data_IF_655138529846
#
_entry.id   IF_655138529846
#
_cell.length_a   1.000
_cell.length_b   1.000
_cell.length_c   1.000
_cell.angle_alpha   90.00
_cell.angle_beta   90.00
_cell.angle_gamma   90.00
#
_symmetry.space_group_name_H-M   'P 1'
#
loop_
_entity.id
_entity.type
_entity.pdbx_description
1 polymer ?
#
# COMPACT_ATOMS: atom_id res chain seq x y z
N UNK A 1 -2.23 -27.03 -53.12
CA UNK A 1 -3.84 -26.52 -52.66
C UNK A 1 -3.43 -25.25 -51.89
N UNK A 2 -4.59 -24.10 -52.77
CA UNK A 2 -4.76 -22.54 -52.35
C UNK A 2 -5.58 -22.96 -50.80
N UNK A 3 -4.47 -22.69 -49.37
CA UNK A 3 -5.53 -22.15 -48.78
C UNK A 3 -6.24 -20.98 -48.30
N UNK A 4 -7.56 -21.26 -48.40
CA UNK A 4 -8.20 -19.80 -47.88
C UNK A 4 -8.13 -19.42 -47.19
N UNK A 5 -6.91 -18.18 -46.62
CA UNK A 5 -7.52 -17.66 -45.59
C UNK A 5 -8.87 -16.61 -45.22
N UNK A 6 -9.10 -17.32 -44.10
CA UNK A 6 -10.70 -17.09 -43.64
C UNK A 6 -10.69 -15.49 -42.96
N UNK A 7 -11.02 -14.48 -43.72
CA UNK A 7 -10.80 -13.15 -43.18
C UNK A 7 -11.11 -13.63 -41.40
N UNK A 8 -10.19 -12.71 -40.47
CA UNK A 8 -10.52 -13.06 -39.27
C UNK A 8 -11.33 -11.93 -38.34
N UNK A 9 -11.83 -12.33 -37.90
CA UNK A 9 -13.99 -12.15 -37.09
C UNK A 9 -13.27 -11.35 -36.10
N UNK A 10 -13.42 -10.39 -35.46
CA UNK A 10 -12.82 -9.74 -34.15
C UNK A 10 -13.79 -9.42 -33.39
N UNK A 11 -14.94 -9.51 -33.74
CA UNK A 11 -15.92 -9.67 -32.87
C UNK A 11 -16.72 -10.25 -33.04
N UNK A 12 -17.01 -11.11 -32.16
CA UNK A 12 -17.57 -12.49 -31.68
C UNK A 12 -17.07 -13.76 -32.85
N UNK A 13 -15.60 -13.41 -32.76
CA UNK A 13 -14.29 -14.37 -32.71
C UNK A 13 -13.50 -14.83 -31.57
N UNK A 14 -13.46 -16.29 -31.91
CA UNK A 14 -11.91 -16.72 -30.80
C UNK A 14 -10.60 -16.04 -30.94
N UNK A 15 -10.65 -14.33 -30.78
CA UNK A 15 -9.56 -13.67 -30.98
C UNK A 15 -8.42 -13.92 -29.68
N UNK A 16 -7.00 -14.70 -29.75
CA UNK A 16 -6.02 -14.31 -28.74
C UNK A 16 -5.96 -12.97 -27.99
N UNK A 17 -5.24 -12.81 -26.74
CA UNK A 17 -6.07 -11.75 -26.30
C UNK A 17 -4.02 -11.29 -26.39
N UNK A 18 -4.26 -10.05 -26.70
CA UNK A 18 -2.51 -9.55 -26.93
C UNK A 18 -1.58 -9.51 -25.51
N UNK A 19 -1.62 -9.56 -24.52
CA UNK A 19 -1.39 -9.86 -23.49
C UNK A 19 -0.86 -10.96 -22.88
N UNK A 20 -1.15 -12.20 -23.25
CA UNK A 20 -0.95 -13.28 -22.95
C UNK A 20 0.55 -13.67 -22.85
N UNK A 21 0.92 -13.43 -24.22
CA UNK A 21 2.57 -13.77 -24.40
C UNK A 21 3.20 -13.53 -23.30
N UNK A 22 2.99 -11.87 -22.80
CA UNK A 22 3.99 -11.56 -22.01
C UNK A 22 3.69 -12.09 -20.47
N UNK A 23 2.09 -12.31 -20.26
CA UNK A 23 1.72 -12.61 -19.36
C UNK A 23 2.18 -14.48 -18.99
N UNK A 24 2.03 -15.32 -19.74
CA UNK A 24 2.44 -16.61 -19.60
C UNK A 24 3.38 -17.02 -19.99
N UNK A 25 4.64 -15.88 -20.09
CA UNK A 25 6.12 -16.19 -19.72
C UNK A 25 6.78 -15.17 -19.06
N UNK A 26 5.91 -14.66 -18.32
CA UNK A 26 6.52 -13.85 -17.10
C UNK A 26 7.47 -12.79 -17.46
N UNK A 27 7.18 -11.95 -18.59
CA UNK A 27 7.71 -10.96 -19.39
C UNK A 27 6.95 -10.03 -19.02
N UNK A 28 5.76 -9.88 -18.41
CA UNK A 28 4.79 -8.96 -18.23
C UNK A 28 5.84 -8.39 -16.58
N UNK A 29 5.44 -6.82 -16.27
CA UNK A 29 5.86 -6.14 -15.15
C UNK A 29 5.28 -5.67 -14.29
N UNK A 30 4.46 -6.03 -13.16
CA UNK A 30 4.17 -5.49 -12.13
C UNK A 30 4.76 -4.46 -11.52
N UNK A 31 4.57 -3.89 -10.16
CA UNK A 31 4.95 -2.58 -9.37
C UNK A 31 5.94 -3.74 -8.67
N UNK A 32 6.44 -4.66 -7.93
CA UNK A 32 7.21 -4.85 -7.40
C UNK A 32 8.33 -5.78 -8.30
N UNK A 33 8.34 -5.67 -9.83
CA UNK A 33 9.14 -6.05 -10.55
C UNK A 33 9.88 -4.44 -10.89
N UNK A 34 9.52 -3.40 -10.89
CA UNK A 34 10.36 -1.80 -10.96
C UNK A 34 11.22 -1.45 -9.89
N UNK A 35 12.38 -1.51 -10.53
CA UNK A 35 13.43 -0.63 -10.28
C UNK A 35 14.23 0.55 -11.06
N UNK A 36 14.14 1.82 -9.65
CA UNK A 36 14.03 3.07 -10.41
C UNK A 36 15.54 3.59 -9.36
N UNK A 37 16.55 4.73 -10.32
CA UNK A 37 17.69 5.09 -9.09
C UNK A 37 16.57 5.83 -8.13
N UNK A 38 17.50 5.72 -7.19
CA UNK A 38 17.42 6.11 -5.45
C UNK A 38 15.98 5.82 -5.20
N UNK A 39 15.40 4.64 -5.49
CA UNK A 39 14.32 3.85 -4.99
C UNK A 39 14.60 3.46 -3.52
N UNK A 40 13.38 3.87 -2.35
CA UNK A 40 13.43 3.35 -1.19
C UNK A 40 12.25 3.03 -1.31
N UNK A 41 12.28 1.87 0.29
CA UNK A 41 11.42 0.91 0.15
C UNK A 41 10.16 1.86 1.43
N UNK A 42 8.91 1.41 1.34
CA UNK A 42 8.21 1.68 2.61
C UNK A 42 7.76 0.79 2.93
N UNK A 43 7.78 0.26 4.97
CA UNK A 43 6.79 -0.78 5.72
C UNK A 43 6.13 0.21 6.23
N UNK A 44 4.59 -0.54 6.73
CA UNK A 44 3.54 -0.35 7.46
C UNK A 44 3.83 -0.80 7.94
N UNK A 45 3.77 0.25 9.85
CA UNK A 45 3.51 -1.07 11.31
C UNK A 45 1.64 -0.59 11.31
N UNK A 46 1.37 -1.91 11.48
CA UNK A 46 0.10 -2.60 11.70
C UNK A 46 -0.58 -2.71 12.82
N UNK A 47 -1.46 -2.29 13.16
CA UNK A 47 -2.50 -2.86 14.35
C UNK A 47 -2.73 -4.22 14.20
N UNK A 48 -2.24 -5.08 15.30
CA UNK A 48 -2.94 -6.79 15.81
C UNK A 48 -4.57 -6.24 16.33
N UNK A 49 -5.15 -5.60 16.68
CA UNK A 49 -6.26 -5.55 17.85
C UNK A 49 -7.16 -4.75 16.28
N UNK A 50 -8.41 -5.04 16.67
CA UNK A 50 -9.51 -5.07 15.69
C UNK A 50 -10.46 -3.49 16.35
N UNK A 51 -10.34 -3.23 17.41
CA UNK A 51 -10.68 -1.69 17.26
C UNK A 51 -9.92 -1.63 19.13
N UNK A 52 -9.01 -0.49 18.74
CA UNK A 52 -8.18 0.07 19.86
C UNK A 52 -8.05 1.35 20.18
N UNK A 53 -8.25 2.34 21.03
CA UNK A 53 -7.36 3.95 21.07
C UNK A 53 -5.60 3.50 20.83
N UNK A 54 -4.78 5.13 20.55
CA UNK A 54 -3.58 4.93 20.24
C UNK A 54 -3.49 5.68 21.29
N UNK A 55 -2.36 5.49 22.06
CA UNK A 55 -1.67 6.51 23.49
C UNK A 55 -0.75 6.88 23.02
N UNK A 56 -0.03 6.33 22.77
CA UNK A 56 1.17 6.88 21.64
C UNK A 56 1.88 5.63 21.00
N UNK A 57 2.93 5.89 19.69
CA UNK A 57 3.66 5.70 18.63
C UNK A 57 5.28 6.04 19.04
N UNK A 58 6.43 5.21 19.35
CA UNK A 58 7.45 5.82 19.53
C UNK A 58 8.25 4.39 18.30
N UNK A 59 9.10 5.99 17.38
CA UNK A 59 9.35 5.29 16.25
C UNK A 59 11.11 5.61 16.85
N UNK A 60 11.56 6.32 17.97
CA UNK A 60 12.57 6.54 18.01
C UNK A 60 13.76 5.51 18.04
N UNK A 61 13.37 4.34 18.34
CA UNK A 61 14.44 2.76 18.01
C UNK A 61 14.60 2.80 16.86
N UNK A 62 13.62 2.55 15.75
CA UNK A 62 13.57 2.15 14.54
C UNK A 62 14.24 3.20 13.35
N UNK A 63 13.92 4.45 13.65
CA UNK A 63 14.80 5.77 13.30
C UNK A 63 16.20 5.37 13.59
N UNK A 64 16.25 4.84 14.62
CA UNK A 64 18.16 4.96 14.69
C UNK A 64 18.79 3.73 14.07
N UNK A 65 17.74 2.69 13.32
CA UNK A 65 18.37 1.55 12.40
C UNK A 65 19.54 1.92 10.80
N UNK A 66 19.88 1.03 10.77
CA UNK A 66 21.14 1.36 9.80
C UNK A 66 20.08 1.49 8.17
N UNK A 67 20.16 2.54 7.61
CA UNK A 67 19.26 2.52 6.65
C UNK A 67 17.99 3.02 6.62
N UNK A 68 17.67 2.88 7.43
CA UNK A 68 16.17 3.82 7.94
C UNK A 68 16.60 5.12 7.53
N UNK A 69 15.79 5.69 6.94
CA UNK A 69 15.69 7.42 6.09
C UNK A 69 14.95 7.89 6.68
N UNK A 70 13.62 7.60 7.43
CA UNK A 70 12.45 8.65 8.06
C UNK A 70 11.83 7.13 9.10
N UNK A 71 10.88 7.65 9.92
CA UNK A 71 9.74 6.75 10.54
C UNK A 71 8.68 7.94 10.64
N UNK A 72 7.58 7.67 10.64
CA UNK A 72 6.30 8.98 10.72
C UNK A 72 5.00 8.03 11.31
N UNK A 73 4.93 8.18 12.17
CA UNK A 73 3.42 7.93 12.67
C UNK A 73 2.18 8.64 12.34
N UNK A 74 1.04 8.20 12.52
CA UNK A 74 -0.02 9.46 12.17
C UNK A 74 -0.39 10.28 12.82
N UNK A 75 0.66 10.73 13.87
CA UNK A 75 1.01 12.24 14.42
C UNK A 75 1.71 13.16 14.15
N UNK A 76 3.01 12.63 13.54
CA UNK A 76 3.72 13.52 12.72
C UNK A 76 3.62 13.45 11.05
N UNK A 77 2.28 13.05 10.32
CA UNK A 77 2.15 13.13 9.25
C UNK A 77 0.47 14.23 9.49
N UNK A 78 0.18 14.18 10.55
CA UNK A 78 -1.04 15.01 11.10
C UNK A 78 -1.07 16.75 10.37
N UNK A 79 -0.23 16.95 10.35
CA UNK A 79 -0.03 18.78 9.16
C UNK A 79 -0.51 18.60 8.05
N UNK A 80 0.20 17.47 6.94
CA UNK A 80 0.02 17.02 5.88
C UNK A 80 -0.70 16.98 5.00
N UNK A 81 -2.04 16.37 5.78
CA UNK A 81 -3.24 15.83 5.68
C UNK A 81 -4.29 17.31 5.53
N UNK A 82 -4.78 17.09 4.79
CA UNK A 82 -5.82 18.65 4.67
C UNK A 82 -7.15 17.91 4.93
N UNK A 83 -7.12 16.98 5.04
CA UNK A 83 -8.70 15.94 5.75
C UNK A 83 -8.23 14.26 5.37
N UNK A 84 -9.60 13.70 5.89
CA UNK A 84 -10.53 12.40 6.22
C UNK A 84 -9.86 11.62 4.56
N UNK A 85 -9.59 10.88 4.48
CA UNK A 85 -9.43 9.95 3.06
C UNK A 85 -11.36 9.72 2.34
N UNK A 86 -11.59 10.34 1.35
CA UNK A 86 -12.55 10.54 0.59
C UNK A 86 -13.34 9.58 0.07
N UNK A 87 -14.76 9.13 0.39
CA UNK A 87 -15.17 8.14 -0.66
C UNK A 87 -15.73 8.65 -1.66
N UNK A 88 -15.07 8.86 -2.97
CA UNK A 88 -15.78 9.66 -3.42
C UNK A 88 -17.24 9.03 -4.29
N UNK A 89 -17.28 8.19 -3.85
CA UNK A 89 -18.70 7.47 -4.70
C UNK A 89 -19.41 6.96 -3.40
N UNK A 90 -20.28 7.56 -2.72
CA UNK A 90 -21.58 6.99 -1.43
C UNK A 90 -22.45 6.43 -2.81
N UNK A 91 -22.44 5.24 -2.27
CA UNK A 91 -23.65 4.20 -2.40
C UNK A 91 -24.99 4.45 -2.35
N UNK A 92 -25.10 5.13 -1.11
CA UNK A 92 -26.46 5.48 -0.39
C UNK A 92 -26.68 6.88 0.11
N UNK A 93 -27.92 7.54 0.11
CA UNK A 93 -27.89 8.64 0.87
C UNK A 93 -27.63 8.67 2.28
N UNK A 94 -28.00 7.55 2.90
CA UNK A 94 -27.57 7.34 4.43
C UNK A 94 -26.14 7.17 4.68
N UNK A 95 -25.47 6.79 3.97
CA UNK A 95 -24.17 5.95 3.94
C UNK A 95 -22.78 7.01 5.04
N UNK A 96 -22.54 6.04 5.98
CA UNK A 96 -21.63 6.81 7.23
C UNK A 96 -20.57 6.64 6.36
N UNK A 97 -19.31 7.73 6.69
CA UNK A 97 -18.10 8.47 6.22
C UNK A 97 -17.59 8.54 7.71
N UNK A 98 -17.29 7.90 8.94
CA UNK A 98 -16.14 8.21 9.22
C UNK A 98 -14.68 8.75 9.36
N UNK A 99 -14.33 9.97 10.17
CA UNK A 99 -13.15 9.95 9.48
C UNK A 99 -12.23 8.82 9.78
N UNK A 100 -11.37 8.92 8.53
CA UNK A 100 -10.34 7.49 8.89
C UNK A 100 -9.04 8.04 7.67
N UNK A 101 -7.93 8.00 8.38
CA UNK A 101 -6.94 8.52 7.67
C UNK A 101 -5.71 7.98 7.16
N UNK A 102 -4.66 7.96 6.66
CA UNK A 102 -3.49 7.25 5.68
C UNK A 102 -2.77 6.09 6.69
N UNK A 103 -2.20 6.92 8.33
CA UNK A 103 -2.00 6.29 9.03
C UNK A 103 -2.79 6.74 10.53
N UNK A 104 -3.45 6.35 11.42
CA UNK A 104 -4.06 6.14 12.17
C UNK A 104 -3.14 7.16 13.59
N UNK A 105 -4.23 7.88 13.76
CA UNK A 105 -3.68 8.88 15.05
C UNK A 105 -4.30 8.27 16.53
N UNK A 106 -5.69 8.23 16.77
CA UNK A 106 -6.42 8.84 17.64
C UNK A 106 -6.51 7.37 17.94
N UNK A 107 -7.45 6.63 17.22
CA UNK A 107 -7.83 5.02 17.36
C UNK A 107 -7.58 4.40 16.24
N UNK A 108 -7.71 2.87 16.57
CA UNK A 108 -7.48 2.25 15.15
C UNK A 108 -8.77 1.28 15.33
N UNK A 109 -9.62 0.91 14.41
CA UNK A 109 -11.06 0.86 13.89
C UNK A 109 -11.18 -0.48 13.26
N UNK A 110 -9.98 -0.83 12.76
CA UNK A 110 -10.05 -2.56 12.11
C UNK A 110 -8.61 -3.09 12.58
N UNK A 111 -8.19 -4.19 12.64
CA UNK A 111 -7.22 -5.78 12.52
C UNK A 111 -6.38 -4.85 11.23
N UNK A 112 -4.77 -4.26 11.67
CA UNK A 112 -4.55 -3.86 9.82
C UNK A 112 -4.59 -2.86 9.63
N UNK A 113 -4.99 -2.05 10.50
CA UNK A 113 -5.08 -0.36 10.14
C UNK A 113 -3.80 -0.13 10.44
N UNK A 114 -3.04 0.62 9.74
CA UNK A 114 -2.28 1.66 9.68
C UNK A 114 -1.43 2.39 10.60
N UNK A 115 -0.50 2.44 11.89
CA UNK A 115 -0.09 2.84 12.79
C UNK A 115 0.91 3.62 12.60
N UNK A 116 2.39 2.99 12.29
CA UNK A 116 2.88 4.11 11.86
C UNK A 116 3.24 3.65 9.92
N UNK A 117 4.22 4.49 9.34
CA UNK A 117 5.64 4.43 8.51
C UNK A 117 6.54 4.33 8.71
N UNK A 118 7.68 3.31 7.83
CA UNK A 118 9.31 2.90 8.03
C UNK A 118 9.69 3.44 6.39
N UNK A 119 10.79 4.36 6.07
CA UNK A 119 11.04 4.03 4.81
C UNK A 119 12.76 4.08 5.10
N UNK A 120 13.15 3.26 4.21
CA UNK A 120 14.33 2.62 4.10
C UNK A 120 14.99 2.68 2.53
N UNK A 121 16.40 2.08 2.61
CA UNK A 121 17.43 1.36 1.77
C UNK A 121 17.04 0.50 1.46
N UNK A 122 16.62 -0.16 1.49
CA UNK A 122 16.17 -1.98 1.39
C UNK A 122 14.99 -2.25 1.73
N UNK A 123 14.26 -2.98 1.05
CA UNK A 123 12.88 -4.03 1.84
C UNK A 123 13.40 -4.51 3.00
N UNK A 124 14.25 -4.85 3.71
CA UNK A 124 14.85 -5.76 4.69
C UNK A 124 14.73 -4.71 5.78
N UNK A 125 15.61 -3.71 5.96
CA UNK A 125 16.02 -2.65 6.62
C UNK A 125 14.52 -1.82 7.02
N UNK A 126 13.56 -2.13 5.57
CA UNK A 126 12.19 -1.08 5.98
C UNK A 126 11.76 -2.14 6.94
N UNK A 127 11.54 -3.54 6.77
CA UNK A 127 10.86 -4.20 7.85
C UNK A 127 11.59 -4.83 8.92
N UNK A 128 12.51 -4.75 9.22
CA UNK A 128 13.48 -5.24 10.14
C UNK A 128 13.02 -4.20 11.42
N UNK A 129 13.24 -2.76 10.97
CA UNK A 129 12.78 -1.49 11.86
C UNK A 129 11.89 -1.40 11.92
N UNK A 130 10.58 -1.49 10.88
CA UNK A 130 9.25 -1.63 11.12
C UNK A 130 8.53 -2.86 12.98
N UNK A 131 9.34 -3.71 12.95
CA UNK A 131 9.05 -4.44 14.10
C UNK A 131 9.91 -3.58 15.50
N UNK A 132 11.10 -2.57 15.36
CA UNK A 132 11.22 -1.68 16.24
C UNK A 132 10.49 -0.62 16.20
N UNK A 133 9.74 -0.22 16.02
CA UNK A 133 8.28 0.77 16.29
C UNK A 133 7.42 0.24 17.47
N UNK A 134 7.44 1.23 18.78
CA UNK A 134 6.84 0.54 19.71
C UNK A 134 5.23 1.23 19.59
N UNK A 135 3.54 0.76 19.87
CA UNK A 135 2.82 1.15 20.12
C UNK A 135 2.04 1.11 20.96
N UNK A 136 1.74 1.84 22.18
CA UNK A 136 0.60 1.83 23.16
C UNK A 136 -0.82 2.20 22.95
N UNK A 137 -1.76 1.28 23.53
CA UNK A 137 -3.27 2.00 23.51
C UNK A 137 -4.43 2.14 24.30
#
# INVERSE_FOLDING_TARGET
MATTQTAQRYVGGGVLRKEDPELLTGQARYIDDLTVPGMLWMHVVRSPYAHARIVSVDTSAAAAMPGVIEVWSGEDLASEWQGSLPCAWPVTEDIRMPTHWPVARDEVRHVGEAVAVVIAETRAQAKDAAEAVSVQY
#
